data_IF_375161414834
#
_entry.id   IF_375161414834
#
_cell.length_a   1.000
_cell.length_b   1.000
_cell.length_c   1.000
_cell.angle_alpha   90.00
_cell.angle_beta   90.00
_cell.angle_gamma   90.00
#
_symmetry.space_group_name_H-M   'P 1'
#
loop_
_entity.id
_entity.type
_entity.pdbx_description
1 polymer ?
#
# COMPACT_ATOMS: atom_id res chain seq x y z
N UNK A 1 18.21 12.81 -4.66
CA UNK A 1 17.70 13.15 -6.60
C UNK A 1 17.75 12.01 -6.65
N UNK A 2 17.24 10.96 -7.53
CA UNK A 2 17.28 9.92 -8.21
C UNK A 2 18.53 10.47 -9.68
N UNK A 3 18.98 9.60 -9.90
CA UNK A 3 20.23 9.21 -10.68
C UNK A 3 18.86 9.21 -11.95
N UNK A 4 19.32 10.45 -13.14
CA UNK A 4 19.13 10.11 -14.14
C UNK A 4 19.35 10.02 -15.31
N UNK A 5 20.67 9.39 -15.14
CA UNK A 5 21.32 9.07 -16.23
C UNK A 5 20.90 8.17 -17.43
N UNK A 6 20.75 8.14 -18.60
CA UNK A 6 19.99 8.05 -19.75
C UNK A 6 20.71 6.52 -20.63
N UNK A 7 22.14 6.77 -20.33
CA UNK A 7 23.15 5.54 -20.47
C UNK A 7 23.45 4.69 -19.86
N UNK A 8 22.75 3.51 -18.93
CA UNK A 8 23.99 2.41 -18.16
C UNK A 8 23.71 1.24 -18.04
N UNK A 9 24.24 0.56 -17.96
CA UNK A 9 24.83 -0.90 -18.01
C UNK A 9 24.75 -0.80 -16.38
N UNK A 10 23.42 -2.02 -16.37
CA UNK A 10 23.08 -2.40 -14.67
C UNK A 10 22.96 -4.14 -15.49
N UNK A 11 22.09 -4.28 -13.91
CA UNK A 11 22.11 -5.69 -13.90
C UNK A 11 20.89 -5.97 -12.14
N UNK A 12 20.11 -6.82 -12.61
CA UNK A 12 19.23 -7.44 -11.24
C UNK A 12 20.02 -8.68 -10.57
N UNK A 13 20.00 -8.46 -9.27
CA UNK A 13 20.50 -9.59 -8.46
C UNK A 13 19.71 -9.96 -6.98
N UNK A 14 19.45 -11.23 -7.03
CA UNK A 14 18.63 -11.79 -6.00
C UNK A 14 19.85 -11.77 -5.21
N UNK A 15 19.74 -11.33 -3.63
CA UNK A 15 20.33 -11.56 -2.78
C UNK A 15 19.21 -12.67 -1.84
N UNK A 16 19.58 -13.82 -1.62
CA UNK A 16 19.12 -14.50 -0.30
C UNK A 16 19.75 -13.88 1.25
N UNK A 17 19.01 -13.70 2.04
CA UNK A 17 19.32 -12.91 3.16
C UNK A 17 18.31 -13.93 4.40
N UNK A 18 18.80 -13.80 5.67
CA UNK A 18 18.37 -14.25 6.90
C UNK A 18 16.91 -13.20 6.93
N UNK A 19 16.10 -13.72 8.19
CA UNK A 19 14.71 -12.87 8.20
C UNK A 19 15.60 -11.58 9.34
N UNK A 20 16.63 -11.69 9.54
CA UNK A 20 17.27 -10.67 10.15
C UNK A 20 17.64 -9.29 9.42
N UNK A 21 17.99 -9.98 7.92
CA UNK A 21 18.26 -9.00 6.98
C UNK A 21 19.86 -9.09 7.03
N UNK A 22 20.50 -10.54 7.41
CA UNK A 22 22.27 -10.33 6.96
C UNK A 22 21.75 -11.05 5.48
N UNK A 23 22.99 -10.51 4.70
CA UNK A 23 23.22 -11.67 3.33
C UNK A 23 23.71 -12.64 3.28
N UNK A 24 23.05 -13.81 2.89
CA UNK A 24 23.89 -15.08 2.89
C UNK A 24 24.75 -15.46 1.80
N UNK A 25 24.31 -14.83 0.47
CA UNK A 25 24.73 -14.85 -0.98
C UNK A 25 23.59 -15.02 -2.40
N UNK A 26 24.21 -14.67 -2.93
CA UNK A 26 23.17 -14.73 -4.46
C UNK A 26 22.55 -15.77 -4.61
N UNK A 27 21.24 -15.69 -4.75
CA UNK A 27 20.28 -16.87 -5.51
C UNK A 27 20.83 -17.13 -7.30
N UNK A 28 21.54 -18.77 -7.11
CA UNK A 28 21.88 -18.67 -8.11
C UNK A 28 20.66 -19.41 -9.06
N UNK A 29 21.31 -19.23 -10.78
CA UNK A 29 20.23 -19.66 -11.12
C UNK A 29 18.50 -19.21 -11.77
N UNK A 30 18.72 -18.16 -11.71
CA UNK A 30 17.91 -16.95 -11.50
C UNK A 30 17.99 -16.56 -13.22
N UNK A 31 17.12 -17.00 -13.79
CA UNK A 31 16.61 -17.06 -15.70
C UNK A 31 15.79 -15.69 -15.48
N UNK A 32 14.64 -15.19 -14.98
CA UNK A 32 13.53 -14.36 -15.41
C UNK A 32 12.87 -14.10 -14.22
N UNK A 33 12.36 -13.17 -13.96
CA UNK A 33 11.80 -12.44 -13.05
C UNK A 33 11.15 -11.61 -13.51
N UNK A 34 9.90 -11.04 -12.28
CA UNK A 34 9.60 -9.75 -12.33
C UNK A 34 8.74 -9.99 -11.04
N UNK A 35 8.50 -8.00 -10.30
CA UNK A 35 8.68 -8.05 -9.24
C UNK A 35 7.32 -6.65 -9.60
N UNK A 36 6.68 -6.01 -8.58
CA UNK A 36 5.38 -5.63 -8.99
C UNK A 36 5.38 -4.82 -7.54
N UNK A 37 5.52 -3.06 -7.48
CA UNK A 37 5.32 -2.80 -5.87
C UNK A 37 4.32 -2.01 -6.67
N UNK A 38 3.23 -1.85 -5.24
CA UNK A 38 1.91 -0.74 -5.21
C UNK A 38 1.89 -0.41 -4.11
N UNK A 39 1.47 1.21 -4.53
CA UNK A 39 1.09 2.20 -3.09
C UNK A 39 -0.80 1.16 -2.72
N UNK A 40 -1.66 0.90 -3.62
CA UNK A 40 -2.68 -0.01 -3.30
C UNK A 40 -3.10 -1.46 -2.98
N UNK A 41 -1.72 -2.10 -3.39
CA UNK A 41 -2.25 -3.56 -2.84
C UNK A 41 -2.15 -3.96 -1.39
N UNK A 42 -3.00 -5.16 -1.21
CA UNK A 42 -2.83 -5.78 0.26
C UNK A 42 -1.27 -6.08 0.89
N UNK A 43 -0.37 -6.47 -0.30
CA UNK A 43 0.91 -6.65 -0.06
C UNK A 43 1.76 -5.58 -0.03
N UNK A 44 1.53 -4.82 -1.12
CA UNK A 44 2.42 -3.51 -1.10
C UNK A 44 3.34 -4.31 -2.58
N UNK A 45 4.40 -5.55 -2.09
CA UNK A 45 4.64 -6.03 -3.18
C UNK A 45 4.55 -7.22 -3.42
N UNK A 46 4.50 -7.72 -4.89
CA UNK A 46 4.75 -9.05 -5.13
C UNK A 46 5.65 -9.26 -6.19
N UNK A 47 5.98 -10.92 -6.54
CA UNK A 47 6.74 -10.65 -7.77
C UNK A 47 6.87 -12.38 -8.31
N UNK A 48 7.79 -12.83 -9.37
CA UNK A 48 7.42 -14.24 -9.09
C UNK A 48 9.26 -14.34 -10.18
N UNK A 49 9.75 -15.14 -9.64
CA UNK A 49 11.37 -15.64 -10.37
C UNK A 49 11.30 -17.40 -10.96
N UNK A 50 12.12 -17.07 -12.11
CA UNK A 50 12.02 -18.30 -12.92
C UNK A 50 13.57 -18.91 -12.60
N UNK A 51 13.47 -19.73 -11.90
CA UNK A 51 14.87 -20.50 -11.90
C UNK A 51 15.32 -21.70 -12.46
N UNK A 52 16.80 -22.05 -12.85
CA UNK A 52 17.26 -23.16 -12.74
C UNK A 52 18.27 -24.35 -11.79
N UNK A 53 17.35 -25.19 -11.24
CA UNK A 53 17.98 -26.15 -10.02
C UNK A 53 19.45 -25.84 -9.69
N UNK A 54 20.11 -25.48 -9.12
CA UNK A 54 21.29 -25.30 -8.78
C UNK A 54 21.81 -26.56 -7.43
N UNK A 55 23.05 -26.69 -7.71
CA UNK A 55 23.76 -27.31 -6.10
C UNK A 55 23.61 -26.67 -4.96
N UNK A 56 23.01 -24.96 -5.07
CA UNK A 56 22.81 -24.34 -3.80
C UNK A 56 21.90 -24.68 -2.94
N UNK A 57 21.66 -24.94 -1.84
CA UNK A 57 20.42 -25.61 -0.56
C UNK A 57 19.81 -24.04 0.00
N UNK A 58 18.89 -24.14 -0.23
CA UNK A 58 17.88 -22.81 -0.15
C UNK A 58 16.65 -23.38 0.81
N UNK A 59 16.90 -22.72 2.22
CA UNK A 59 15.55 -23.01 3.00
C UNK A 59 14.68 -22.38 2.92
N UNK A 60 13.81 -22.48 2.10
CA UNK A 60 12.70 -21.41 1.88
C UNK A 60 11.11 -20.82 2.45
N UNK A 61 11.56 -21.90 3.77
CA UNK A 61 10.95 -21.07 5.09
C UNK A 61 11.54 -20.10 5.66
N UNK A 62 12.80 -19.94 5.80
CA UNK A 62 13.41 -18.83 7.12
C UNK A 62 14.46 -18.02 5.95
N UNK A 63 14.54 -18.23 4.85
CA UNK A 63 15.68 -17.22 3.61
C UNK A 63 14.45 -16.51 3.50
N UNK A 64 14.92 -15.07 2.94
CA UNK A 64 13.93 -13.74 2.37
C UNK A 64 15.22 -14.07 1.11
N UNK A 65 14.70 -13.31 -0.07
CA UNK A 65 14.79 -13.37 -1.70
C UNK A 65 15.03 -11.66 -1.46
N UNK A 66 16.16 -10.73 -1.11
CA UNK A 66 16.20 -9.09 -1.81
C UNK A 66 16.68 -9.17 -3.53
N UNK A 67 16.06 -8.57 -3.95
CA UNK A 67 16.29 -8.15 -5.02
C UNK A 67 17.04 -6.63 -5.50
N UNK A 68 17.97 -6.47 -5.82
CA UNK A 68 19.02 -5.15 -5.90
C UNK A 68 18.95 -5.02 -6.93
N UNK A 69 18.82 -3.62 -7.73
CA UNK A 69 19.30 -3.06 -8.93
C UNK A 69 20.88 -2.79 -8.83
N UNK A 70 21.46 -3.04 -9.52
CA UNK A 70 22.94 -2.55 -9.39
C UNK A 70 23.68 -2.12 -10.88
N UNK A 71 23.51 -0.69 -10.83
CA UNK A 71 24.30 -0.43 -12.18
C UNK A 71 26.00 -0.41 -11.90
N UNK A 72 26.12 -0.23 -13.07
CA UNK A 72 27.51 0.09 -13.49
C UNK A 72 28.01 1.32 -13.06
N UNK A 73 28.97 1.38 -12.37
CA UNK A 73 29.59 2.55 -12.16
C UNK A 73 28.99 3.76 -11.18
N UNK A 74 27.78 3.24 -10.65
CA UNK A 74 27.28 3.95 -9.28
C UNK A 74 26.86 3.12 -8.59
N UNK A 75 25.82 3.26 -7.55
CA UNK A 75 25.59 2.39 -6.06
C UNK A 75 23.97 2.02 -6.30
N UNK A 76 24.46 0.48 -6.26
CA UNK A 76 23.20 0.17 -6.67
C UNK A 76 22.02 -0.16 -5.26
N UNK A 77 20.88 -0.14 -5.33
CA UNK A 77 19.81 -0.12 -4.20
C UNK A 77 19.25 -1.36 -4.63
N UNK A 78 18.51 -1.67 -3.48
CA UNK A 78 16.74 -2.22 -3.23
C UNK A 78 15.88 -2.21 -3.92
N UNK A 79 15.57 -2.86 -4.70
CA UNK A 79 14.15 -2.91 -5.15
C UNK A 79 13.24 -3.35 -3.61
N UNK A 80 13.54 -4.48 -3.78
CA UNK A 80 12.38 -4.84 -2.53
C UNK A 80 13.24 -6.52 -1.84
N UNK A 81 12.48 -6.59 -0.83
CA UNK A 81 12.96 -8.08 -0.04
C UNK A 81 11.33 -8.45 0.15
N UNK A 82 11.73 -10.02 -0.60
CA UNK A 82 10.65 -10.93 -0.17
C UNK A 82 10.55 -12.11 0.32
N UNK A 83 9.49 -12.86 0.67
CA UNK A 83 9.36 -14.21 1.44
C UNK A 83 9.15 -14.77 0.05
N UNK A 84 9.29 -15.90 -0.18
CA UNK A 84 9.64 -17.06 -1.34
C UNK A 84 8.56 -17.53 -0.78
N UNK A 85 7.46 -17.91 -1.43
CA UNK A 85 6.49 -18.62 -1.04
C UNK A 85 6.72 -19.96 -2.20
N UNK A 86 5.96 -21.43 -1.91
CA UNK A 86 6.45 -22.67 -2.29
C UNK A 86 6.35 -22.96 -3.83
N UNK A 87 7.78 -22.92 -3.74
CA UNK A 87 8.65 -23.49 -5.23
C UNK A 87 7.59 -24.51 -5.72
N UNK A 88 7.23 -24.20 -7.27
CA UNK A 88 6.83 -24.88 -7.92
C UNK A 88 8.00 -25.97 -8.64
N UNK A 89 8.72 -27.43 -8.40
CA UNK A 89 9.19 -27.99 -9.43
C UNK A 89 8.69 -28.70 -10.64
N UNK A 90 9.54 -27.98 -11.78
CA UNK A 90 9.15 -28.70 -12.94
C UNK A 90 10.13 -29.53 -13.74
N UNK A 91 10.20 -30.74 -13.92
CA UNK A 91 11.54 -31.64 -14.46
C UNK A 91 11.24 -32.33 -15.75
N UNK A 92 11.68 -31.74 -16.66
CA UNK A 92 11.83 -31.97 -18.05
C UNK A 92 13.00 -32.82 -18.75
N UNK A 93 13.04 -33.58 -19.86
CA UNK A 93 14.51 -34.85 -19.83
C UNK A 93 15.94 -34.02 -19.76
N UNK A 94 15.79 -32.16 -19.84
CA UNK A 94 17.26 -32.07 -19.97
C UNK A 94 17.39 -30.71 -19.06
N UNK A 95 16.07 -30.23 -18.13
CA UNK A 95 16.25 -29.07 -17.36
C UNK A 95 15.02 -29.44 -16.09
N UNK A 96 15.54 -28.94 -15.26
CA UNK A 96 14.75 -28.58 -14.27
C UNK A 96 14.99 -26.95 -13.50
N UNK A 97 13.38 -26.54 -13.50
CA UNK A 97 12.76 -25.51 -12.92
C UNK A 97 12.39 -25.31 -11.76
N UNK A 98 12.68 -24.27 -11.33
CA UNK A 98 11.74 -23.96 -10.19
C UNK A 98 11.16 -22.29 -10.40
N UNK A 99 9.60 -22.64 -10.44
CA UNK A 99 8.90 -21.26 -10.36
C UNK A 99 8.78 -20.65 -8.95
N UNK A 100 8.94 -19.76 -8.47
CA UNK A 100 8.70 -18.85 -6.81
C UNK A 100 7.88 -17.93 -6.96
N UNK A 101 7.03 -18.02 -6.07
CA UNK A 101 5.75 -16.80 -5.49
C UNK A 101 6.67 -16.02 -5.07
N UNK A 102 7.08 -14.71 -4.64
CA UNK A 102 7.69 -13.64 -4.48
C UNK A 102 6.20 -12.72 -3.50
N UNK A 103 6.30 -12.83 -2.03
CA UNK A 103 5.66 -11.61 -1.40
C UNK A 103 6.02 -10.84 -0.62
N UNK A 104 5.52 -10.13 0.05
CA UNK A 104 6.29 -8.72 0.62
C UNK A 104 6.25 -9.94 2.01
N UNK A 105 6.96 -9.02 3.31
CA UNK A 105 7.15 -9.32 4.16
C UNK A 105 5.53 -9.13 4.90
N UNK A 106 4.83 -8.37 4.84
CA UNK A 106 3.85 -7.79 5.30
C UNK A 106 2.58 -9.80 5.11
N UNK A 107 2.91 -10.00 3.80
CA UNK A 107 2.40 -11.78 4.04
C UNK A 107 2.27 -12.71 5.53
N UNK A 108 3.48 -12.26 6.02
CA UNK A 108 3.78 -12.81 7.69
C UNK A 108 2.30 -12.23 8.60
N UNK A 109 2.22 -11.07 8.82
CA UNK A 109 0.50 -10.30 9.40
C UNK A 109 -0.61 -10.92 8.83
N UNK A 110 -0.49 -11.17 7.13
CA UNK A 110 -1.55 -11.36 6.33
C UNK A 110 -2.24 -12.28 6.86
N UNK A 111 -1.44 -13.71 7.01
CA UNK A 111 -1.55 -15.06 6.68
C UNK A 111 -2.33 -15.23 8.56
N UNK A 112 -1.71 -14.00 9.57
CA UNK A 112 -2.00 -14.50 10.82
C UNK A 112 -3.89 -14.09 11.32
N UNK A 113 -4.25 -14.79 12.13
CA UNK A 113 -5.63 -14.19 12.46
C UNK A 113 -5.64 -13.85 14.26
N UNK A 114 -6.29 -13.10 14.64
CA UNK A 114 -6.75 -13.14 15.53
C UNK A 114 -7.20 -14.17 16.79
N UNK A 115 -6.26 -14.61 17.73
CA UNK A 115 -7.04 -15.72 18.54
C UNK A 115 -7.61 -15.46 19.61
N UNK A 116 -7.99 -14.28 19.68
CA UNK A 116 -9.32 -14.09 21.13
C UNK A 116 -10.03 -12.27 20.44
N UNK A 117 -11.15 -12.06 21.00
CA UNK A 117 -11.15 -11.02 20.41
C UNK A 117 -10.12 -9.82 21.27
N UNK A 118 -10.26 -8.76 20.79
CA UNK A 118 -9.11 -8.33 20.72
C UNK A 118 -9.98 -6.59 21.28
N UNK A 119 -10.11 -5.93 21.96
CA UNK A 119 -10.55 -4.78 22.86
C UNK A 119 -8.96 -3.62 22.44
N UNK A 120 -9.76 -2.62 21.57
CA UNK A 120 -8.60 -1.61 21.59
C UNK A 120 -8.74 -0.51 22.35
N UNK A 121 -7.30 -0.22 23.37
CA UNK A 121 -8.27 1.25 23.96
C UNK A 121 -7.07 1.48 23.51
N UNK A 122 -6.71 3.70 24.35
CA UNK A 122 -5.66 4.40 23.76
C UNK A 122 -3.58 3.66 24.21
N UNK A 123 -4.31 2.87 25.36
CA UNK A 123 -3.06 2.32 26.02
C UNK A 123 -2.80 1.05 25.05
N UNK A 124 -4.04 0.06 24.67
CA UNK A 124 -3.42 -0.82 23.70
C UNK A 124 -2.63 -0.81 21.77
N UNK A 125 -2.39 0.64 21.89
CA UNK A 125 -1.50 1.12 20.61
C UNK A 125 -0.48 1.55 20.71
N UNK A 126 0.00 1.58 22.18
CA UNK A 126 1.02 2.16 22.44
C UNK A 126 2.27 0.64 21.99
N UNK A 127 3.43 0.76 21.27
CA UNK A 127 4.63 -0.29 21.59
C UNK A 127 5.28 -0.23 22.62
N UNK A 128 5.41 0.60 23.30
CA UNK A 128 6.13 0.38 24.71
C UNK A 128 5.16 -0.51 25.78
N UNK A 129 4.15 -0.77 25.64
CA UNK A 129 3.25 -1.38 26.47
C UNK A 129 3.41 -2.82 26.13
N UNK A 130 3.77 -3.60 26.77
CA UNK A 130 4.09 -5.59 26.86
C UNK A 130 2.61 -6.02 26.20
N UNK A 131 1.72 -5.38 26.96
CA UNK A 131 0.42 -5.62 26.70
C UNK A 131 -0.45 -5.28 25.34
N UNK A 132 0.42 -4.01 24.76
CA UNK A 132 -0.41 -3.81 23.40
C UNK A 132 -0.64 -5.22 22.56
N UNK A 133 -1.47 -5.13 21.91
CA UNK A 133 -1.91 -5.52 20.51
C UNK A 133 -0.85 -5.78 19.38
N UNK A 134 -0.03 -4.47 19.17
CA UNK A 134 0.69 -4.91 17.97
C UNK A 134 2.04 -5.12 18.58
N UNK A 135 2.51 -5.30 19.85
CA UNK A 135 3.54 -6.40 20.65
C UNK A 135 3.31 -7.48 20.40
N UNK A 136 1.91 -7.61 21.03
CA UNK A 136 1.79 -9.37 21.20
C UNK A 136 1.79 -9.93 19.72
N UNK A 137 1.15 -9.72 18.67
CA UNK A 137 1.44 -9.91 17.24
C UNK A 137 2.69 -9.74 16.38
N UNK A 138 3.03 -8.61 16.68
CA UNK A 138 5.06 -8.10 16.56
C UNK A 138 5.80 -9.68 16.99
N UNK A 139 5.66 -10.04 18.57
CA UNK A 139 6.22 -10.76 18.63
C UNK A 139 5.97 -12.61 18.02
N UNK A 140 4.87 -13.11 17.90
CA UNK A 140 4.42 -13.90 16.91
C UNK A 140 4.83 -13.85 15.55
N UNK A 141 5.38 -12.95 15.28
CA UNK A 141 5.24 -12.88 13.46
C UNK A 141 7.20 -12.93 13.49
N UNK A 142 7.62 -14.37 14.29
CA UNK A 142 9.11 -14.20 13.97
C UNK A 142 9.76 -14.24 13.03
N UNK A 143 9.46 -14.33 12.27
CA UNK A 143 10.74 -13.73 10.64
C UNK A 143 10.17 -12.15 10.44
N UNK A 144 9.37 -11.64 10.88
CA UNK A 144 9.17 -9.97 10.60
C UNK A 144 10.08 -9.13 11.38
N UNK A 145 10.55 -8.33 10.86
CA UNK A 145 11.10 -6.97 11.20
C UNK A 145 9.92 -5.68 11.25
N UNK A 146 9.95 -4.98 12.24
CA UNK A 146 9.00 -3.85 12.22
C UNK A 146 10.31 -2.65 12.61
N UNK A 147 9.83 -1.81 12.28
CA UNK A 147 10.52 -0.42 12.20
C UNK A 147 9.76 0.29 13.09
N UNK A 148 9.11 -0.04 13.73
CA UNK A 148 7.88 0.92 14.76
C UNK A 148 7.66 0.30 15.89
N UNK A 149 7.15 0.67 16.98
CA UNK A 149 7.36 0.34 18.48
C UNK A 149 5.81 0.25 18.87
N UNK A 150 5.31 0.56 17.85
CA UNK A 150 3.53 0.63 17.52
C UNK A 150 3.16 2.12 17.33
N UNK A 151 2.16 2.57 16.99
CA UNK A 151 1.66 3.88 16.67
C UNK A 151 2.14 5.36 17.78
N UNK A 152 2.80 5.12 18.87
CA UNK A 152 3.66 6.19 19.34
C UNK A 152 2.66 7.04 20.38
N UNK A 153 3.24 8.18 20.73
CA UNK A 153 2.47 9.42 21.08
C UNK A 153 1.39 9.65 20.58
N UNK A 154 1.55 9.83 19.04
CA UNK A 154 0.52 10.15 17.88
C UNK A 154 -0.72 9.78 18.09
N UNK A 155 -1.12 8.73 19.33
CA UNK A 155 -2.52 8.52 19.30
C UNK A 155 -2.85 9.10 21.12
N UNK A 156 -1.99 10.02 21.51
CA UNK A 156 -1.93 11.20 22.45
C UNK A 156 -2.06 12.76 21.89
N UNK A 157 -1.63 12.55 20.65
CA UNK A 157 -0.99 14.06 20.12
C UNK A 157 -2.61 14.98 20.11
N UNK A 158 -3.77 15.50 20.62
CA UNK A 158 -4.34 16.33 20.44
C UNK A 158 -5.04 15.97 19.03
N UNK A 159 -5.42 15.33 18.52
CA UNK A 159 -6.84 15.17 17.52
C UNK A 159 -7.96 15.10 18.58
N UNK A 160 -8.76 15.45 17.95
CA UNK A 160 -10.31 14.85 18.65
C UNK A 160 -10.11 13.77 18.80
N UNK A 161 -10.33 13.56 19.98
CA UNK A 161 -10.25 12.27 20.80
C UNK A 161 -11.42 11.14 20.06
N UNK A 162 -10.46 10.52 19.42
CA UNK A 162 -10.94 9.63 18.27
C UNK A 162 -11.00 8.32 18.84
N UNK A 163 -10.53 8.45 20.01
CA UNK A 163 -10.64 7.08 21.03
C UNK A 163 -11.31 6.82 22.28
N UNK A 164 -12.42 7.71 22.30
CA UNK A 164 -12.95 7.22 23.91
C UNK A 164 -14.51 6.17 23.48
N UNK A 165 -13.75 5.60 22.66
CA UNK A 165 -14.39 4.34 21.84
C UNK A 165 -13.25 3.29 21.91
N UNK A 166 -13.88 1.83 22.50
CA UNK A 166 -13.08 1.03 22.40
C UNK A 166 -13.34 -0.32 21.11
N UNK A 167 -12.88 -0.07 20.52
CA UNK A 167 -12.87 -1.09 18.92
C UNK A 167 -12.82 -2.30 19.23
N UNK A 168 -13.35 -3.07 19.36
CA UNK A 168 -13.30 -4.17 19.64
C UNK A 168 -13.00 -5.14 17.66
N UNK A 169 -12.24 -6.39 18.07
CA UNK A 169 -12.12 -7.13 17.03
C UNK A 169 -12.25 -8.59 17.00
N UNK A 170 -13.16 -9.23 16.33
CA UNK A 170 -13.63 -10.78 16.56
C UNK A 170 -12.62 -11.59 16.47
N UNK A 171 -12.66 -12.84 17.07
CA UNK A 171 -11.71 -13.59 16.93
C UNK A 171 -11.73 -14.00 15.53
N UNK A 172 -10.78 -14.46 14.98
CA UNK A 172 -10.39 -14.87 13.01
C UNK A 172 -10.17 -13.79 12.36
N UNK A 173 -10.20 -12.79 13.09
CA UNK A 173 -9.88 -11.26 12.25
C UNK A 173 -8.92 -11.75 11.71
N UNK A 174 -8.26 -10.89 10.38
CA UNK A 174 -6.55 -10.81 9.78
C UNK A 174 -5.84 -9.61 10.56
N UNK A 175 -4.77 -10.39 11.15
CA UNK A 175 -3.87 -9.35 11.81
C UNK A 175 -3.68 -7.68 10.96
N UNK A 176 -3.16 -8.04 9.69
CA UNK A 176 -2.87 -6.99 8.68
C UNK A 176 -3.85 -5.91 8.47
N UNK A 177 -5.05 -6.39 8.31
CA UNK A 177 -6.25 -5.47 8.49
C UNK A 177 -6.84 -4.78 9.93
N UNK A 178 -6.15 -5.53 11.19
CA UNK A 178 -6.78 -4.97 12.21
C UNK A 178 -5.54 -3.67 12.47
N UNK A 179 -4.18 -4.21 11.91
CA UNK A 179 -3.18 -3.33 12.45
C UNK A 179 -3.26 -1.76 11.23
N UNK A 180 -4.02 -2.33 10.42
CA UNK A 180 -4.06 -1.23 9.05
C UNK A 180 -5.26 -0.25 9.29
N UNK A 181 -6.29 -0.96 9.62
CA UNK A 181 -7.46 -0.32 10.64
C UNK A 181 -6.62 0.71 11.87
N UNK A 182 -5.94 -0.07 12.54
CA UNK A 182 -5.25 1.13 13.39
C UNK A 182 -4.36 2.36 13.17
N UNK A 183 -3.78 2.05 12.02
CA UNK A 183 -3.02 2.86 11.55
C UNK A 183 -3.96 3.88 10.59
N UNK A 184 -5.08 3.78 10.60
CA UNK A 184 -5.82 4.90 10.14
C UNK A 184 -6.58 5.77 10.40
N UNK A 185 -6.49 5.26 12.01
CA UNK A 185 -8.03 5.53 13.40
C UNK A 185 -6.61 6.60 14.18
N UNK A 186 -5.30 6.57 14.14
CA UNK A 186 -4.24 7.28 14.49
C UNK A 186 -3.48 8.20 13.13
N UNK A 187 -4.37 8.21 12.03
CA UNK A 187 -3.79 9.46 11.37
C UNK A 187 -2.85 8.47 10.19
N UNK A 188 -2.66 7.46 10.66
CA UNK A 188 -1.51 7.04 9.51
C UNK A 188 -1.73 6.34 8.21
N UNK A 189 -0.81 6.22 7.65
CA UNK A 189 -0.74 5.32 6.13
C UNK A 189 -0.80 4.19 6.48
N UNK A 190 -1.27 3.42 5.40
CA UNK A 190 -0.83 1.83 5.97
C UNK A 190 0.37 1.43 5.79
N UNK A 191 0.58 0.37 6.45
CA UNK A 191 1.68 -0.13 6.51
C UNK A 191 2.26 -1.11 5.41
N UNK A 192 3.57 -0.47 5.75
CA UNK A 192 4.45 -0.59 3.94
C UNK A 192 6.22 -1.05 4.49
N UNK A 193 6.40 -2.53 3.60
CA UNK A 193 7.52 -2.65 3.48
C UNK A 193 8.59 -1.88 3.26
N UNK A 194 10.00 -1.73 3.86
CA UNK A 194 11.02 -0.83 3.34
C UNK A 194 11.69 -1.85 2.18
N UNK A 195 12.72 -1.31 2.04
CA UNK A 195 13.61 -2.36 0.68
C UNK A 195 13.95 -4.14 1.20
N UNK A 196 14.24 -3.01 3.00
CA UNK A 196 14.64 -4.45 2.83
C UNK A 196 13.91 -5.08 3.72
N UNK A 197 12.86 -5.14 3.72
CA UNK A 197 11.45 -6.14 4.22
C UNK A 197 11.14 -5.25 5.39
N UNK A 198 11.48 -4.58 5.94
CA UNK A 198 11.35 -4.01 7.56
C UNK A 198 10.00 -3.28 7.33
N UNK A 199 9.13 -3.71 8.06
CA UNK A 199 7.42 -3.20 7.96
C UNK A 199 7.42 -2.28 8.97
N UNK A 200 7.25 -0.74 8.04
CA UNK A 200 7.37 0.72 8.62
C UNK A 200 5.80 1.23 8.89
N UNK A 201 5.62 2.10 9.53
CA UNK A 201 4.38 3.06 9.35
C UNK A 201 5.18 4.07 9.57
N UNK A 202 4.12 5.20 8.96
CA UNK A 202 4.67 6.89 9.13
C UNK A 202 2.68 7.39 8.79
N UNK A 203 2.73 8.89 9.58
CA UNK A 203 1.75 10.00 9.75
C UNK A 203 1.29 10.22 8.12
N UNK A 204 0.32 9.84 7.75
CA UNK A 204 -0.35 10.38 6.55
C UNK A 204 0.04 11.85 6.05
N UNK A 205 0.55 12.22 4.46
CA UNK A 205 1.37 13.23 4.54
C UNK A 205 -0.04 13.42 3.31
N UNK A 206 -0.79 14.25 2.73
CA UNK A 206 -1.20 14.55 1.66
C UNK A 206 -0.43 14.63 0.46
N UNK A 207 -0.72 13.95 -0.92
CA UNK A 207 0.49 13.91 -1.77
C UNK A 207 0.44 15.38 -2.61
N UNK A 208 -0.71 16.70 -2.04
CA UNK A 208 0.05 17.69 -2.35
C UNK A 208 0.74 18.40 -1.83
N UNK A 209 0.97 17.95 -0.77
CA UNK A 209 2.52 18.17 0.41
C UNK A 209 3.69 17.80 0.27
N UNK A 210 3.33 16.37 -0.34
CA UNK A 210 5.15 15.64 -0.42
C UNK A 210 5.71 16.32 -1.73
N UNK A 211 7.57 16.34 -1.23
CA UNK A 211 8.40 16.81 -2.17
C UNK A 211 8.07 15.94 -3.61
N UNK A 212 8.47 16.44 -4.53
CA UNK A 212 9.07 15.86 -5.84
C UNK A 212 10.18 15.03 -5.74
N UNK A 213 10.33 13.97 -6.03
CA UNK A 213 11.27 12.59 -5.86
C UNK A 213 11.79 12.49 -7.02
N UNK A 214 11.06 12.61 -8.54
CA UNK A 214 11.43 12.43 -9.46
C UNK A 214 11.21 13.13 -10.23
N UNK A 215 11.85 13.63 -11.66
CA UNK A 215 11.23 14.56 -12.58
C UNK A 215 11.34 13.89 -14.02
N UNK A 216 10.57 13.31 -14.80
CA UNK A 216 10.48 12.46 -15.76
C UNK A 216 10.18 13.47 -17.25
N UNK A 217 11.61 14.09 -17.63
CA UNK A 217 10.76 15.30 -18.84
C UNK A 217 11.88 14.58 -20.28
N UNK A 218 11.31 15.07 -20.99
CA UNK A 218 12.12 15.06 -22.54
C UNK A 218 12.99 15.55 -22.83
N UNK A 219 13.57 15.14 -23.86
CA UNK A 219 14.91 15.48 -24.54
C UNK A 219 16.20 14.79 -24.31
N UNK A 220 17.56 14.87 -24.54
CA UNK A 220 18.71 13.92 -25.04
C UNK A 220 19.17 13.19 -23.39
N UNK A 221 18.58 13.66 -22.39
CA UNK A 221 18.87 13.24 -21.09
C UNK A 221 17.68 12.31 -21.03
N UNK A 222 16.35 12.27 -21.68
CA UNK A 222 14.88 11.50 -21.41
C UNK A 222 15.50 9.93 -20.57
N UNK A 223 15.00 9.74 -19.81
CA UNK A 223 14.72 8.48 -18.92
C UNK A 223 13.55 7.56 -19.09
N UNK A 224 12.61 8.21 -20.03
CA UNK A 224 11.49 7.13 -20.42
C UNK A 224 11.02 7.26 -21.56
N UNK A 225 10.53 6.06 -21.76
CA UNK A 225 10.52 6.21 -23.28
C UNK A 225 9.65 7.42 -24.16
N UNK A 226 9.79 7.73 -25.14
CA UNK A 226 8.11 9.01 -26.19
C UNK A 226 6.80 8.43 -25.67
N UNK A 227 6.57 6.63 -26.07
CA UNK A 227 5.38 6.27 -25.86
C UNK A 227 4.96 6.27 -24.72
N UNK A 228 3.71 7.23 -24.53
CA UNK A 228 3.38 7.17 -22.86
C UNK A 228 1.44 7.03 -23.04
N UNK A 229 0.49 6.64 -22.11
CA UNK A 229 -0.54 6.84 -22.31
C UNK A 229 -1.08 7.35 -20.93
N UNK A 230 -2.02 8.42 -21.48
CA UNK A 230 -3.10 8.83 -20.33
C UNK A 230 -4.10 8.84 -20.41
N UNK A 231 -5.12 8.20 -19.41
CA UNK A 231 -6.54 8.18 -19.29
C UNK A 231 -7.20 8.85 -18.60
N UNK A 232 -8.20 9.51 -18.82
CA UNK A 232 -9.02 10.42 -17.48
C UNK A 232 -10.23 10.08 -18.03
N UNK A 233 -10.37 8.75 -16.63
CA UNK A 233 -11.88 8.08 -17.00
C UNK A 233 -13.03 9.06 -16.44
N UNK A 234 -13.73 10.35 -16.86
CA UNK A 234 -14.83 10.70 -16.73
C UNK A 234 -16.26 10.31 -16.12
N UNK A 235 -16.66 9.23 -16.68
CA UNK A 235 -17.51 8.47 -16.46
C UNK A 235 -17.89 7.87 -15.11
N UNK A 236 -16.55 7.35 -14.38
CA UNK A 236 -16.92 6.79 -12.97
C UNK A 236 -16.68 7.50 -12.11
N UNK A 237 -16.03 8.98 -11.71
CA UNK A 237 -16.27 10.22 -11.22
C UNK A 237 -17.68 10.20 -10.27
N UNK A 238 -18.15 10.19 -9.02
CA UNK A 238 -18.94 10.48 -8.90
C UNK A 238 -19.46 11.44 -7.75
N UNK A 239 -20.83 11.56 -8.27
CA UNK A 239 -20.98 12.79 -7.89
C UNK A 239 -22.37 12.82 -6.42
N UNK A 240 -22.41 11.41 -6.35
CA UNK A 240 -23.15 11.01 -5.12
C UNK A 240 -22.25 10.30 -4.13
N UNK A 241 -22.09 10.59 -3.06
CA UNK A 241 -21.01 9.33 -2.20
C UNK A 241 -22.47 9.21 -0.59
N UNK A 242 -22.61 7.99 -0.77
CA UNK A 242 -23.36 7.19 0.50
C UNK A 242 -22.21 6.76 1.51
N UNK A 243 -21.86 7.26 2.72
CA UNK A 243 -21.29 6.34 3.99
C UNK A 243 -22.44 5.76 4.46
N UNK A 244 -22.10 4.47 5.30
CA UNK A 244 -23.11 3.53 5.97
C UNK A 244 -21.80 3.28 7.15
N UNK A 245 -22.66 3.84 8.36
CA UNK A 245 -22.05 3.32 9.63
C UNK A 245 -21.88 1.85 9.75
N UNK A 246 -21.11 1.96 10.54
CA UNK A 246 -21.62 0.34 11.29
C UNK A 246 -22.48 0.68 12.68
N UNK A 247 -23.31 -0.17 12.80
CA UNK A 247 -24.75 0.17 14.09
C UNK A 247 -23.74 -0.08 15.21
N UNK A 248 -23.75 1.67 15.97
CA UNK A 248 -23.22 0.96 17.29
C UNK A 248 -23.68 0.28 17.89
N UNK A 249 -22.86 -0.20 18.97
CA UNK A 249 -23.52 -1.27 20.12
C UNK A 249 -23.58 0.10 21.50
N UNK A 250 -25.06 0.41 21.07
CA UNK A 250 -25.03 1.58 22.25
C UNK A 250 -25.25 1.03 23.53
N UNK A 251 -24.26 1.09 24.49
CA UNK A 251 -24.00 0.08 25.67
C UNK A 251 -24.82 0.93 26.70
N UNK A 252 -24.78 2.39 26.44
CA UNK A 252 -25.38 3.64 27.47
C UNK A 252 -26.80 3.04 27.58
N UNK A 253 -27.80 2.00 27.36
CA UNK A 253 -29.08 1.89 28.16
C UNK A 253 -29.09 0.61 28.22
N UNK A 254 -28.15 0.56 29.40
CA UNK A 254 -28.49 -0.89 30.43
C UNK A 254 -28.51 0.28 31.59
N UNK A 255 -30.11 0.27 30.89
CA UNK A 255 -31.28 0.63 32.22
C UNK A 255 -32.63 -0.38 31.81
N UNK A 256 -32.67 -1.18 32.61
CA UNK A 256 -34.23 -1.61 32.94
C UNK A 256 -35.30 -2.54 31.96
N UNK A 257 -35.07 -2.61 30.52
CA UNK A 257 -35.65 -3.15 29.15
C UNK A 257 -35.26 -3.82 28.46
N UNK A 258 -34.86 -5.06 29.20
CA UNK A 258 -33.59 -6.29 28.36
C UNK A 258 -34.69 -6.98 27.12
N UNK A 259 -36.03 -6.24 26.56
CA UNK A 259 -36.51 -7.14 25.97
C UNK A 259 -37.11 -6.69 24.21
N UNK A 260 -36.37 -5.70 23.98
CA UNK A 260 -36.37 -5.63 22.86
C UNK A 260 -35.51 -4.20 22.04
N UNK A 261 -34.19 -4.80 22.09
CA UNK A 261 -33.29 -3.12 21.48
C UNK A 261 -33.23 -4.26 20.30
N UNK A 262 -33.76 -3.90 19.18
CA UNK A 262 -33.59 -4.28 17.72
C UNK A 262 -32.31 -3.47 17.64
N UNK A 263 -31.35 -3.94 16.15
CA UNK A 263 -30.12 -3.46 15.98
C UNK A 263 -30.47 -2.02 15.83
N UNK A 264 -29.70 -1.25 16.46
CA UNK A 264 -29.46 0.47 16.47
C UNK A 264 -29.86 0.60 14.97
N UNK A 265 -30.45 1.39 14.05
CA UNK A 265 -30.48 1.95 12.78
C UNK A 265 -29.37 2.05 12.32
N UNK A 266 -28.22 1.40 11.20
CA UNK A 266 -27.15 2.01 10.28
C UNK A 266 -27.11 3.96 10.30
N UNK A 267 -26.36 4.21 11.06
CA UNK A 267 -26.27 6.08 9.99
C UNK A 267 -25.77 5.94 9.27
N UNK A 268 -26.22 7.24 8.35
CA UNK A 268 -26.55 6.90 6.68
C UNK A 268 -26.28 8.11 6.14
N UNK A 269 -24.88 8.63 6.23
CA UNK A 269 -24.11 10.26 5.42
C UNK A 269 -24.64 10.48 4.00
N UNK A 270 -24.74 11.10 3.47
CA UNK A 270 -24.75 11.49 1.82
C UNK A 270 -24.05 12.73 1.73
N UNK A 271 -23.64 12.78 0.96
CA UNK A 271 -23.02 14.32 0.16
C UNK A 271 -23.42 13.96 -1.76
N UNK A 272 -23.25 14.80 -2.03
CA UNK A 272 -24.01 15.37 -3.53
C UNK A 272 -23.17 16.57 -4.00
N UNK A 273 -23.08 16.55 -5.40
CA UNK A 273 -22.77 17.39 -5.90
C UNK A 273 -23.63 17.90 -7.08
N UNK A 274 -24.10 19.16 -6.65
CA UNK A 274 -25.69 19.45 -7.26
C UNK A 274 -25.72 20.47 -7.97
N UNK A 275 -23.88 21.25 -7.89
CA UNK A 275 -23.59 22.53 -8.35
C UNK A 275 -23.99 22.62 -10.06
N UNK A 276 -24.91 23.27 -10.74
CA UNK A 276 -25.46 23.13 -12.31
C UNK A 276 -24.17 23.60 -12.74
N UNK A 277 -23.15 24.17 -12.16
CA UNK A 277 -21.90 24.62 -13.18
C UNK A 277 -20.97 23.93 -13.18
N UNK A 278 -21.10 22.81 -12.06
CA UNK A 278 -20.03 22.02 -12.61
C UNK A 278 -20.61 20.86 -13.61
N UNK A 279 -19.85 20.52 -14.73
CA UNK A 279 -20.34 19.80 -15.98
C UNK A 279 -20.01 17.85 -15.08
N UNK A 280 -19.73 17.45 -13.97
CA UNK A 280 -19.81 16.53 -13.23
C UNK A 280 -20.82 16.66 -12.26
N UNK A 281 -21.59 17.57 -12.38
CA UNK A 281 -22.73 17.57 -11.26
C UNK A 281 -23.90 16.37 -11.23
N UNK A 282 -24.69 16.04 -10.59
CA UNK A 282 -26.00 15.61 -10.87
C UNK A 282 -27.18 15.87 -11.82
N UNK A 283 -27.00 17.26 -11.37
CA UNK A 283 -28.04 18.21 -12.58
C UNK A 283 -27.44 18.11 -14.20
N UNK A 284 -25.67 18.00 -14.15
CA UNK A 284 -25.58 17.70 -15.95
C UNK A 284 -25.71 16.36 -16.38
N UNK A 285 -25.62 15.17 -15.53
CA UNK A 285 -25.28 14.02 -15.82
C UNK A 285 -25.94 13.00 -15.61
N UNK A 286 -26.39 13.16 -13.83
CA UNK A 286 -27.50 12.08 -13.41
C UNK A 286 -26.56 11.61 -12.25
N UNK A 287 -27.14 10.76 -11.52
CA UNK A 287 -26.67 10.22 -10.21
C UNK A 287 -25.20 9.17 -11.04
N UNK A 288 -24.54 9.36 -9.95
CA UNK A 288 -23.37 8.25 -10.01
C UNK A 288 -22.86 8.33 -8.53
N UNK A 289 -23.37 7.07 -8.24
CA UNK A 289 -23.10 6.46 -6.31
C UNK A 289 -22.14 6.12 -6.32
N UNK A 290 -20.89 6.59 -5.19
CA UNK A 290 -20.13 5.71 -4.71
C UNK A 290 -20.57 5.36 -3.08
N UNK A 291 -20.92 3.97 -2.59
CA UNK A 291 -21.03 3.47 -1.62
C UNK A 291 -19.87 2.91 -0.79
N UNK A 292 -19.70 3.49 0.29
CA UNK A 292 -18.60 3.14 1.41
C UNK A 292 -19.53 2.88 2.65
N UNK A 293 -18.89 1.67 2.81
CA UNK A 293 -19.45 0.75 4.07
C UNK A 293 -18.83 0.64 5.24
N UNK A 294 -18.89 0.25 6.49
CA UNK A 294 -18.19 0.22 7.70
C UNK A 294 -17.81 1.22 8.17
N UNK A 295 -17.87 2.45 7.62
CA UNK A 295 -17.57 3.83 8.22
C UNK A 295 -17.99 3.55 9.58
N UNK A 296 -17.04 4.08 10.43
CA UNK A 296 -16.64 3.93 11.96
C UNK A 296 -17.24 5.63 12.19
N UNK A 297 -18.49 5.84 12.23
CA UNK A 297 -18.82 7.49 12.81
C UNK A 297 -19.88 7.05 14.11
N UNK A 298 -20.33 8.27 15.01
CA UNK A 298 -20.88 8.03 16.11
C UNK A 298 -21.83 9.36 16.50
N UNK A 299 -21.72 9.68 15.30
CA UNK A 299 -23.08 10.44 14.87
C UNK A 299 -23.32 11.08 13.49
N UNK A 300 -24.51 11.40 13.29
CA UNK A 300 -24.80 11.79 11.69
C UNK A 300 -24.11 12.91 10.99
N UNK A 301 -23.26 14.01 12.20
CA UNK A 301 -22.66 14.70 11.99
C UNK A 301 -21.36 14.53 11.02
N UNK A 302 -20.84 13.57 12.00
CA UNK A 302 -19.26 12.52 11.64
C UNK A 302 -19.66 11.90 10.50
N UNK A 303 -20.48 11.16 9.92
CA UNK A 303 -20.27 10.70 8.96
C UNK A 303 -21.02 11.43 7.65
N UNK A 304 -21.68 12.53 8.14
CA UNK A 304 -22.01 13.47 6.50
C UNK A 304 -20.19 14.17 6.55
N UNK A 305 -19.66 14.18 7.06
CA UNK A 305 -18.68 14.87 6.98
C UNK A 305 -17.42 13.77 6.17
N UNK A 306 -17.13 12.93 6.67
CA UNK A 306 -16.71 11.70 5.86
C UNK A 306 -17.08 11.58 4.49
N UNK A 307 -18.69 11.46 4.39
CA UNK A 307 -19.06 11.18 2.86
C UNK A 307 -18.85 12.46 2.38
N UNK A 308 -18.70 13.99 2.85
CA UNK A 308 -17.99 15.32 2.11
C UNK A 308 -16.96 15.30 1.64
N UNK A 309 -16.02 14.52 2.64
CA UNK A 309 -14.77 14.26 1.80
C UNK A 309 -14.44 13.57 1.25
N UNK A 310 -15.00 12.35 1.03
CA UNK A 310 -14.80 11.24 0.16
C UNK A 310 -15.56 11.91 -1.26
N UNK A 311 -16.64 12.69 -1.01
CA UNK A 311 -16.93 13.06 -2.03
C UNK A 311 -15.69 14.25 -3.16
N UNK A 312 -15.53 15.22 -1.96
CA UNK A 312 -14.71 15.88 -2.77
C UNK A 312 -13.23 15.32 -3.20
N UNK A 313 -12.60 14.38 -2.46
CA UNK A 313 -11.33 13.49 -3.02
C UNK A 313 -11.83 12.36 -3.99
N UNK A 314 -12.58 11.68 -3.90
CA UNK A 314 -13.43 11.04 -5.66
C UNK A 314 -13.80 11.92 -6.43
N UNK A 315 -14.45 13.16 -6.62
CA UNK A 315 -15.68 14.10 -7.27
C UNK A 315 -13.81 14.38 -8.60
N UNK A 316 -12.70 14.42 -8.21
CA UNK A 316 -11.52 15.24 -9.26
C UNK A 316 -11.55 13.75 -10.38
N UNK A 317 -11.82 14.40 -11.21
CA UNK A 317 -11.21 13.10 -12.80
C UNK A 317 -9.18 13.77 -12.56
N UNK A 318 -9.07 12.44 -12.06
CA UNK A 318 -8.01 12.55 -11.78
C UNK A 318 -7.26 11.51 -12.87
N UNK A 319 -6.21 12.07 -13.75
CA UNK A 319 -5.48 11.09 -14.94
C UNK A 319 -4.82 9.69 -14.52
N UNK A 320 -4.71 9.47 -15.12
CA UNK A 320 -3.62 7.58 -14.73
C UNK A 320 -3.10 8.01 -15.89
N UNK A 321 -1.39 8.49 -15.73
CA UNK A 321 -0.77 8.33 -16.52
C UNK A 321 0.30 6.61 -16.98
N UNK A 322 0.17 6.00 -18.03
CA UNK A 322 1.45 5.01 -17.82
C UNK A 322 2.51 5.48 -18.38
N UNK A 323 3.89 4.98 -17.84
CA UNK A 323 5.18 5.57 -19.17
C UNK A 323 5.61 4.25 -18.60
N UNK A 324 7.26 4.28 -19.60
CA UNK A 324 7.83 3.14 -19.54
C UNK A 324 9.44 4.29 -19.13
N UNK A 325 9.75 3.65 -18.20
CA UNK A 325 11.50 4.37 -18.23
C UNK A 325 12.65 3.31 -17.79
N UNK A 326 13.46 4.05 -17.34
CA UNK A 326 14.46 3.24 -16.98
C UNK A 326 14.73 3.23 -15.81
N UNK A 327 15.06 1.93 -14.83
CA UNK A 327 15.16 1.70 -13.17
C UNK A 327 15.34 3.19 -12.30
N UNK A 328 14.66 3.68 -11.78
CA UNK A 328 15.03 5.22 -10.90
C UNK A 328 14.88 4.52 -9.51
N UNK A 329 15.00 5.09 -8.43
CA UNK A 329 15.01 4.76 -7.30
C UNK A 329 13.93 5.87 -6.75
N UNK A 330 13.04 5.41 -7.10
CA UNK A 330 11.36 5.98 -6.49
C UNK A 330 10.41 4.57 -5.80
N UNK A 331 9.38 5.05 -5.59
CA UNK A 331 8.47 4.07 -4.66
C UNK A 331 7.17 4.28 -4.83
N UNK A 332 6.24 3.42 -4.52
CA UNK A 332 4.99 3.46 -4.43
C UNK A 332 4.60 4.82 -3.76
N UNK A 333 3.80 5.63 -3.98
CA UNK A 333 3.25 6.47 -3.07
C UNK A 333 4.01 7.99 -3.00
N UNK A 334 5.23 7.98 -3.50
CA UNK A 334 5.90 8.88 -4.05
C UNK A 334 5.39 9.76 -4.81
N UNK A 335 5.71 11.59 -4.79
CA UNK A 335 5.07 12.12 -5.76
C UNK A 335 6.47 12.49 -6.96
N UNK A 336 6.00 12.18 -8.15
CA UNK A 336 6.67 12.52 -9.39
C UNK A 336 5.72 13.60 -10.03
N UNK A 337 6.78 14.35 -11.50
CA UNK A 337 6.47 15.33 -12.22
C UNK A 337 6.86 14.69 -13.73
N UNK A 338 5.75 14.58 -14.64
CA UNK A 338 5.69 13.95 -15.99
C UNK A 338 5.96 15.36 -16.98
N UNK A 339 6.62 15.62 -17.51
CA UNK A 339 6.86 16.96 -18.57
C UNK A 339 7.34 16.31 -20.48
N UNK A 340 6.21 16.12 -20.89
CA UNK A 340 6.35 15.70 -22.23
C UNK A 340 5.33 15.94 -23.14
N UNK A 341 5.87 16.46 -24.23
CA UNK A 341 5.25 16.60 -25.40
C UNK A 341 3.86 17.81 -24.95
N UNK A 342 4.42 18.65 -24.39
CA UNK A 342 3.19 19.89 -24.11
C UNK A 342 2.38 19.59 -22.80
N UNK A 343 2.40 17.89 -22.46
CA UNK A 343 2.10 17.66 -20.78
C UNK A 343 2.57 18.44 -19.59
N UNK A 344 2.12 18.77 -18.89
CA UNK A 344 2.68 18.43 -17.58
C UNK A 344 1.79 17.75 -16.41
N UNK A 345 2.08 17.18 -15.75
CA UNK A 345 1.60 16.31 -14.59
C UNK A 345 2.15 15.98 -13.28
N UNK A 346 1.92 16.25 -12.25
CA UNK A 346 2.12 16.00 -11.17
C UNK A 346 1.53 14.73 -10.17
N UNK A 347 1.74 13.85 -10.11
CA UNK A 347 1.01 12.36 -9.62
C UNK A 347 2.02 11.65 -8.32
N UNK A 348 0.98 10.79 -8.43
CA UNK A 348 1.84 9.83 -7.22
C UNK A 348 1.78 8.63 -8.26
N UNK A 349 2.98 8.18 -7.83
CA UNK A 349 3.48 6.44 -7.97
C UNK A 349 2.48 5.41 -7.44
N UNK A 350 1.22 4.99 -8.34
CA UNK A 350 0.40 3.62 -7.96
C UNK A 350 0.85 2.59 -8.05
N UNK A 351 1.92 1.70 -9.11
CA UNK A 351 2.01 0.40 -9.19
C UNK A 351 3.63 1.47 -10.47
N UNK A 352 4.50 0.08 -9.71
CA UNK A 352 5.47 -0.24 -10.64
C UNK A 352 5.73 -1.72 -11.12
N UNK A 353 5.94 -1.77 -12.37
CA UNK A 353 6.25 -3.64 -12.45
C UNK A 353 7.61 -3.14 -13.01
N UNK A 354 8.57 -4.46 -12.82
CA UNK A 354 9.73 -4.21 -12.95
C UNK A 354 10.32 -5.79 -13.62
N UNK A 355 10.58 -5.56 -14.05
CA UNK A 355 11.05 -6.66 -15.47
C UNK A 355 12.85 -6.61 -14.68
N UNK A 356 12.78 -8.25 -14.20
CA UNK A 356 14.53 -8.46 -13.82
C UNK A 356 14.95 -8.54 -15.07
N UNK A 357 15.15 -7.69 -15.67
CA UNK A 357 16.23 -7.85 -17.43
C UNK A 357 16.93 -6.83 -17.39
N UNK A 358 18.21 -6.86 -17.36
CA UNK A 358 19.00 -5.66 -17.95
C UNK A 358 18.35 -4.70 -18.97
N UNK A 359 18.00 -5.16 -19.89
CA UNK A 359 17.25 -4.57 -21.01
C UNK A 359 15.99 -3.87 -20.75
N UNK A 360 15.40 -4.36 -19.88
CA UNK A 360 13.70 -3.97 -19.99
C UNK A 360 13.67 -2.81 -19.22
N UNK A 361 12.29 -2.06 -19.80
CA UNK A 361 11.86 -0.79 -19.02
C UNK A 361 11.15 -1.11 -17.73
N UNK A 362 11.12 -0.10 -16.84
CA UNK A 362 10.15 -0.35 -15.84
C UNK A 362 8.66 0.65 -16.47
N UNK A 363 7.21 -0.44 -16.07
CA UNK A 363 6.04 0.20 -16.28
C UNK A 363 5.62 0.96 -15.10
N UNK A 364 5.22 1.92 -14.91
CA UNK A 364 5.06 2.93 -14.06
C UNK A 364 3.73 3.51 -14.28
N UNK A 365 2.52 3.31 -13.35
CA UNK A 365 0.91 4.26 -13.13
C UNK A 365 1.28 5.09 -12.53
N UNK A 366 0.99 6.42 -12.65
CA UNK A 366 1.15 7.83 -11.90
C UNK A 366 -0.53 8.18 -12.10
N UNK A 367 -0.55 8.40 -10.87
CA UNK A 367 -2.24 9.04 -10.16
C UNK A 367 -2.00 10.38 -10.59
N UNK A 368 -2.88 11.88 -11.20
CA UNK A 368 -2.79 12.48 -10.74
C UNK A 368 -2.99 13.50 -9.63
N UNK A 369 -2.59 14.30 -9.06
CA UNK A 369 -2.76 14.90 -7.84
C UNK A 369 -3.50 16.33 -8.34
N UNK A 370 -4.66 16.33 -8.49
CA UNK A 370 -5.61 17.45 -8.48
C UNK A 370 -5.07 18.88 -8.22
N UNK A 371 -4.90 19.78 -9.32
CA UNK A 371 -4.44 21.09 -8.44
C UNK A 371 -5.75 21.89 -7.08
N UNK A 372 -5.82 22.00 -6.51
CA UNK A 372 -6.60 22.62 -5.14
C UNK A 372 -7.21 23.66 -5.80
#
# INVERSE_FOLDING_TARGET
>A
MADTSPARQADYQVMLTTPDGQDIGLLDGVESGSVTLSATSRLRASGQLSLTETSQTIDWFNMHARVDYVPVGMPGWPVATFVMSSPTRSVSEHRVTRDVELLSTLAYLDRMSTDRIEQLENASLSGTDKHSVISRYAAKARNLRMGFTGFGEYGRVGGPSLINESIAYDVGTNVLTMLNDCARIVGWGALTPDPYGVVTGAPYIRPSRRPVSCVFREGESAIHSAEWTIDRDIFSVPNVVVCVGTPGSDDTQRGADKYYAGPSPAVVGVARNDNPRDPLSTVSRGEIVHVETGVKATSQAAIDQVAQRILTEKSMPAASLVIEHLPVNIRPGEVVEFISQGQRLRGTVQEMKIPLSPTALVTTTIKEIPSE
#
